data_IF_397321240173
#
_entry.id   IF_397321240173
#
_cell.length_a   1.000
_cell.length_b   1.000
_cell.length_c   1.000
_cell.angle_alpha   90.00
_cell.angle_beta   90.00
_cell.angle_gamma   90.00
#
_symmetry.space_group_name_H-M   'P 1'
#
loop_
_entity.id
_entity.type
_entity.pdbx_description
1 polymer ?
#
# COMPACT_ATOMS: atom_id res chain seq x y z
N UNK A 1 12.94 16.16 -9.79
CA UNK A 1 13.69 15.02 -9.90
C UNK A 1 13.46 14.48 -8.41
N UNK A 2 14.04 14.74 -7.89
CA UNK A 2 14.31 13.54 -6.29
C UNK A 2 12.41 13.46 -5.73
N UNK A 3 11.66 14.16 -5.76
CA UNK A 3 10.72 14.41 -5.15
C UNK A 3 9.61 12.66 -6.08
N UNK A 4 9.67 12.93 -7.39
CA UNK A 4 9.35 11.77 -7.94
C UNK A 4 10.06 10.08 -7.97
N UNK A 5 11.36 10.38 -7.95
CA UNK A 5 11.66 8.98 -7.27
C UNK A 5 11.53 8.94 -5.92
N UNK A 6 11.79 9.45 -5.14
CA UNK A 6 10.88 9.53 -3.57
C UNK A 6 9.21 8.53 -3.64
N UNK A 7 8.67 9.53 -4.16
CA UNK A 7 6.86 8.88 -4.64
C UNK A 7 7.45 7.43 -5.53
N UNK A 8 7.87 7.23 -6.15
CA UNK A 8 7.92 5.50 -6.75
C UNK A 8 8.29 4.43 -5.86
N UNK A 9 9.82 4.97 -5.13
CA UNK A 9 10.05 3.92 -3.93
C UNK A 9 9.50 3.71 -3.02
N UNK A 10 8.54 5.09 -2.48
CA UNK A 10 7.10 4.82 -1.78
C UNK A 10 6.29 3.70 -1.85
N UNK A 11 5.69 3.62 -3.19
CA UNK A 11 4.70 3.25 -3.89
C UNK A 11 5.34 1.86 -4.19
N UNK A 12 6.13 1.56 -4.28
CA UNK A 12 6.63 0.20 -4.54
C UNK A 12 7.10 -0.62 -3.40
N UNK A 13 7.65 0.32 -2.17
CA UNK A 13 7.29 -0.32 -0.76
C UNK A 13 5.83 -0.45 -0.53
N UNK A 14 5.46 0.08 -0.62
CA UNK A 14 3.48 0.02 -0.33
C UNK A 14 3.16 -1.14 -0.78
N UNK A 15 3.46 -1.33 -2.16
CA UNK A 15 2.66 -2.93 -2.99
C UNK A 15 3.61 -3.89 -2.26
N UNK A 16 4.91 -3.83 -2.03
CA UNK A 16 5.43 -5.30 -1.06
C UNK A 16 5.30 -5.47 -0.05
N UNK A 17 4.59 -4.31 0.75
CA UNK A 17 3.96 -4.31 2.38
C UNK A 17 2.32 -5.05 1.84
N UNK A 18 1.45 -4.69 0.73
CA UNK A 18 0.58 -5.23 0.68
C UNK A 18 0.25 -6.78 -0.23
N UNK A 19 1.47 -6.67 -0.86
CA UNK A 19 1.73 -8.00 -1.27
C UNK A 19 2.24 -9.17 0.15
N UNK A 20 2.98 -8.77 0.60
CA UNK A 20 3.25 -9.79 1.66
C UNK A 20 2.22 -10.29 2.89
N UNK A 21 1.27 -8.82 3.36
CA UNK A 21 -0.16 -8.89 4.13
C UNK A 21 -0.80 -10.07 3.41
N UNK A 22 -1.37 -9.83 2.38
CA UNK A 22 -1.80 -10.81 1.90
C UNK A 22 -1.58 -12.17 2.05
N UNK A 23 -0.25 -12.29 1.39
CA UNK A 23 0.72 -13.88 1.32
C UNK A 23 0.43 -14.55 2.82
N UNK A 24 0.84 -13.50 4.06
CA UNK A 24 0.56 -13.71 5.32
C UNK A 24 -0.36 -14.48 5.60
N UNK A 25 -1.74 -13.94 4.99
CA UNK A 25 -3.53 -14.12 5.15
C UNK A 25 -3.72 -15.57 4.39
N UNK A 26 -3.00 -15.67 3.21
CA UNK A 26 -3.43 -16.75 2.36
C UNK A 26 -2.87 -18.16 3.12
N UNK A 27 -1.53 -17.96 3.66
CA UNK A 27 -0.53 -19.01 4.05
C UNK A 27 -1.12 -19.05 5.50
N UNK A 28 -1.92 -18.64 5.94
CA UNK A 28 -2.88 -18.72 7.46
C UNK A 28 -4.02 -19.91 6.86
N UNK A 29 -5.22 -19.06 5.98
CA UNK A 29 -5.89 -19.54 6.04
C UNK A 29 -5.66 -21.32 5.00
N UNK A 30 -4.90 -21.63 4.15
CA UNK A 30 -4.08 -23.14 3.94
C UNK A 30 -3.73 -23.53 5.03
N UNK A 31 -3.26 -23.08 6.13
CA UNK A 31 -2.91 -23.84 7.32
C UNK A 31 -3.85 -24.42 7.94
N UNK A 32 -4.72 -23.50 7.95
CA UNK A 32 -6.33 -24.04 9.02
C UNK A 32 -7.56 -24.81 7.94
N UNK A 33 -7.04 -25.17 6.61
CA UNK A 33 -7.84 -26.57 6.44
C UNK A 33 -7.20 -27.43 5.92
N UNK A 34 -5.60 -27.69 6.54
CA UNK A 34 -4.96 -28.76 7.10
C UNK A 34 -4.96 -29.16 8.46
N UNK A 35 -5.32 -28.30 8.99
CA UNK A 35 -5.51 -28.97 10.46
C UNK A 35 -6.85 -29.04 11.53
N UNK A 36 -7.14 -30.16 11.90
CA UNK A 36 -8.50 -30.23 11.76
C UNK A 36 -9.20 -30.07 13.16
N UNK A 37 -8.37 -29.40 14.09
CA UNK A 37 -8.68 -28.92 15.20
C UNK A 37 -9.06 -27.84 15.74
N UNK A 38 -10.85 -27.66 16.27
CA UNK A 38 -11.15 -26.01 16.84
C UNK A 38 -10.54 -25.14 17.21
N UNK A 39 -9.86 -25.81 18.18
CA UNK A 39 -9.16 -24.91 19.39
C UNK A 39 -7.80 -24.35 18.55
N UNK A 40 -7.24 -24.74 17.83
CA UNK A 40 -5.95 -24.62 17.08
C UNK A 40 -5.96 -23.50 16.26
N UNK A 41 -7.23 -23.84 15.32
CA UNK A 41 -7.55 -22.91 14.34
C UNK A 41 -7.92 -21.25 15.00
N UNK A 42 -8.63 -21.51 15.97
CA UNK A 42 -8.78 -19.96 16.99
C UNK A 42 -7.55 -19.35 16.78
N UNK A 43 -6.57 -20.06 18.10
CA UNK A 43 -5.20 -19.56 18.45
C UNK A 43 -4.66 -18.62 17.39
N UNK A 44 -4.59 -19.78 16.49
CA UNK A 44 -3.96 -19.17 15.26
C UNK A 44 -4.52 -18.05 14.25
N UNK A 45 -5.56 -18.02 14.32
CA UNK A 45 -6.58 -16.68 13.69
C UNK A 45 -5.61 -15.67 14.68
N UNK A 46 -5.67 -15.55 15.77
CA UNK A 46 -5.99 -14.57 16.43
C UNK A 46 -4.92 -13.76 16.66
N UNK A 47 -3.54 -14.79 16.51
CA UNK A 47 -1.46 -14.40 16.65
C UNK A 47 -1.96 -13.81 15.31
N UNK A 48 -2.57 -14.37 13.98
CA UNK A 48 -2.38 -13.79 13.06
C UNK A 48 -3.17 -12.51 12.79
N UNK A 49 -4.06 -12.34 12.92
CA UNK A 49 -4.85 -10.95 12.80
C UNK A 49 -4.57 -9.51 14.04
N UNK A 50 -3.40 -10.47 14.82
CA UNK A 50 -2.53 -8.96 15.73
C UNK A 50 -1.60 -9.20 15.05
N UNK A 51 -0.87 -10.04 14.08
CA UNK A 51 0.06 -9.91 13.88
C UNK A 51 0.02 -9.00 12.37
N UNK A 52 -0.85 -8.91 11.71
CA UNK A 52 -1.30 -8.03 10.57
C UNK A 52 -1.75 -6.56 11.19
N UNK A 53 -2.37 -6.23 12.41
CA UNK A 53 -2.83 -5.81 12.89
C UNK A 53 -1.70 -4.41 13.46
N UNK A 54 -0.97 -5.07 13.91
CA UNK A 54 0.60 -4.51 14.17
C UNK A 54 1.07 -4.00 12.94
N UNK A 55 0.70 -4.15 11.53
CA UNK A 55 1.33 -3.88 10.58
C UNK A 55 0.87 -2.76 10.03
N UNK A 56 -0.17 -2.81 10.30
CA UNK A 56 -1.37 -1.92 9.27
C UNK A 56 -1.12 -0.12 9.21
N UNK A 57 -0.69 0.15 10.62
CA UNK A 57 -0.09 1.50 11.06
C UNK A 57 0.90 1.68 10.16
N UNK A 58 1.64 0.95 10.24
CA UNK A 58 3.10 1.29 9.06
C UNK A 58 2.61 1.65 7.88
N UNK A 59 1.44 0.38 6.77
CA UNK A 59 1.00 0.64 5.40
C UNK A 59 0.56 1.88 5.36
N UNK A 60 -0.48 2.13 6.31
CA UNK A 60 -0.68 3.83 6.72
C UNK A 60 -0.31 4.97 6.86
N UNK A 61 0.85 4.74 7.18
CA UNK A 61 2.10 5.76 7.39
C UNK A 61 2.52 6.02 6.05
N UNK A 62 3.18 4.53 5.31
CA UNK A 62 3.52 4.62 4.29
C UNK A 62 2.51 5.50 3.00
N UNK A 63 1.39 5.30 2.86
CA UNK A 63 0.00 6.14 2.49
C UNK A 63 0.12 7.30 2.40
N UNK A 64 0.01 7.49 3.65
CA UNK A 64 0.29 9.20 4.34
C UNK A 64 1.52 9.77 3.37
N UNK A 65 2.55 9.29 3.71
CA UNK A 65 3.49 10.05 3.08
C UNK A 65 4.01 9.90 1.72
N UNK A 66 3.67 8.82 0.65
CA UNK A 66 2.70 8.71 -0.43
C UNK A 66 1.93 10.13 -1.06
N UNK A 67 0.79 10.62 -0.14
CA UNK A 67 -0.07 11.23 -0.16
C UNK A 67 0.12 12.78 -0.39
N UNK A 68 1.08 13.13 0.82
CA UNK A 68 1.90 14.00 1.01
C UNK A 68 3.10 14.11 -0.33
N UNK A 69 3.81 13.46 -0.67
CA UNK A 69 4.29 13.75 -1.84
C UNK A 69 3.40 14.20 -3.01
N UNK A 70 2.17 13.50 -3.27
CA UNK A 70 1.68 13.65 -4.68
C UNK A 70 0.99 15.30 -4.17
N UNK A 71 0.67 15.90 -2.65
CA UNK A 71 0.24 17.35 -2.88
C UNK A 71 1.59 18.24 -3.28
N UNK A 72 2.60 17.60 -2.70
CA UNK A 72 4.09 18.38 -3.08
C UNK A 72 4.02 18.66 -4.42
N UNK A 73 4.35 18.00 -5.51
CA UNK A 73 4.26 17.34 -6.36
C UNK A 73 2.96 18.18 -7.41
N UNK A 74 1.71 18.67 -6.95
CA UNK A 74 0.81 19.16 -7.83
C UNK A 74 0.60 20.59 -7.47
N UNK A 75 1.50 21.06 -5.91
CA UNK A 75 1.57 22.08 -6.03
C UNK A 75 2.83 22.57 -6.74
N UNK A 76 3.73 22.46 -7.63
CA UNK A 76 4.91 22.43 -7.91
C UNK A 76 4.97 22.79 -9.59
N UNK A 77 3.47 21.37 -10.04
CA UNK A 77 3.19 21.69 -11.15
C UNK A 77 2.08 23.27 -10.94
N UNK A 78 1.23 23.52 -10.27
CA UNK A 78 0.75 24.92 -10.49
C UNK A 78 1.51 25.97 -10.00
N UNK A 79 2.60 25.80 -9.68
CA UNK A 79 4.10 26.96 -9.58
C UNK A 79 4.43 27.31 -10.60
N UNK A 80 4.27 26.26 -11.54
CA UNK A 80 5.06 25.97 -12.92
C UNK A 80 6.51 25.69 -12.81
N UNK A 81 7.07 25.42 -12.05
CA UNK A 81 8.06 24.93 -11.68
C UNK A 81 8.50 23.55 -11.81
N UNK A 82 7.64 22.36 -12.26
CA UNK A 82 7.94 21.31 -12.73
C UNK A 82 7.75 21.37 -14.54
N UNK A 83 8.37 20.32 -14.69
CA UNK A 83 8.96 20.30 -16.49
C UNK A 83 7.88 20.31 -17.45
N UNK A 84 7.73 20.45 -18.48
CA UNK A 84 6.54 20.84 -19.48
C UNK A 84 5.94 19.33 -19.36
N UNK A 85 4.55 19.06 -19.18
CA UNK A 85 3.94 17.90 -19.59
C UNK A 85 4.12 16.93 -18.15
N UNK A 86 4.49 17.20 -16.95
CA UNK A 86 4.32 16.72 -15.54
C UNK A 86 3.00 16.77 -15.20
N UNK A 87 2.80 15.09 -15.17
CA UNK A 87 1.46 14.95 -14.56
C UNK A 87 1.67 15.12 -13.16
N UNK A 88 0.49 15.18 -12.60
CA UNK A 88 0.73 14.32 -10.67
C UNK A 88 -0.02 13.46 -10.72
N UNK A 89 0.56 12.59 -9.86
CA UNK A 89 0.17 10.88 -9.21
C UNK A 89 -1.07 11.18 -8.30
N UNK A 90 -1.79 10.01 -8.36
CA UNK A 90 -3.16 10.18 -7.77
C UNK A 90 -2.67 9.71 -6.78
N UNK A 91 -3.30 10.58 -5.72
CA UNK A 91 -3.43 10.06 -3.94
C UNK A 91 -4.39 8.83 -4.21
N UNK A 92 -3.46 8.06 -3.22
CA UNK A 92 -4.11 6.12 -3.09
C UNK A 92 -5.28 6.90 -1.54
N UNK A 93 -6.29 6.46 -1.99
CA UNK A 93 -7.24 5.99 -1.02
C UNK A 93 -7.05 5.44 0.38
N UNK A 94 -7.00 6.05 1.48
CA UNK A 94 -6.92 5.47 2.59
C UNK A 94 -7.84 4.18 2.90
N UNK A 95 -9.45 4.14 2.68
CA UNK A 95 -10.40 3.59 2.61
C UNK A 95 -10.38 2.45 1.77
N UNK A 96 -10.29 1.02 1.72
CA UNK A 96 -10.22 0.15 1.18
C UNK A 96 -8.81 -0.14 0.76
N UNK A 97 -7.99 0.55 1.30
CA UNK A 97 -6.51 0.08 0.91
C UNK A 97 -6.50 -1.49 1.29
N UNK A 98 -6.54 -2.39 2.26
CA UNK A 98 -6.71 -3.35 2.87
C UNK A 98 -7.22 -4.31 2.22
N UNK A 99 -8.27 -3.75 1.19
CA UNK A 99 -8.88 -5.13 0.24
C UNK A 99 -8.05 -5.29 -0.98
N UNK A 100 -7.23 -4.61 -1.15
CA UNK A 100 -6.32 -5.22 -2.07
C UNK A 100 -7.28 -5.16 -3.47
N UNK A 101 -7.67 -4.68 -3.58
CA UNK A 101 -8.84 -4.78 -4.94
C UNK A 101 -7.62 -4.67 -6.54
N UNK A 102 -8.06 -4.97 -7.40
CA UNK A 102 -7.70 -5.32 -9.07
C UNK A 102 -7.04 -3.55 -8.88
N UNK A 103 -8.82 -2.76 -8.92
CA UNK A 103 -8.67 -1.53 -9.03
C UNK A 103 -8.21 -0.39 -8.24
N UNK A 104 -7.57 -0.86 -7.34
CA UNK A 104 -6.83 0.21 -6.38
C UNK A 104 -6.25 0.89 -6.79
N UNK A 105 -5.70 2.26 -6.81
CA UNK A 105 -5.04 3.16 -7.10
C UNK A 105 -3.50 3.05 -7.00
N UNK A 106 -3.45 2.25 -5.98
CA UNK A 106 -2.01 1.55 -5.53
C UNK A 106 -1.28 1.01 -6.88
N UNK A 107 -2.23 0.51 -8.02
CA UNK A 107 -1.85 -0.40 -8.91
C UNK A 107 -1.54 0.47 -10.10
N UNK A 108 -1.85 1.70 -10.16
CA UNK A 108 -2.17 2.86 -11.92
C UNK A 108 -0.45 3.50 -11.86
N UNK A 109 0.23 3.43 -12.80
CA UNK A 109 1.55 4.53 -12.49
C UNK A 109 1.52 5.71 -13.27
N UNK A 110 0.43 5.95 -13.09
CA UNK A 110 -0.11 7.54 -13.86
C UNK A 110 0.81 8.72 -13.00
N UNK A 111 1.71 9.77 -13.96
CA UNK A 111 2.41 10.86 -13.20
C UNK A 111 4.07 10.22 -12.21
N UNK A 112 4.08 9.17 -12.65
CA UNK A 112 5.20 8.12 -12.28
C UNK A 112 6.57 8.20 -12.85
N UNK A 113 5.81 7.52 -14.30
CA UNK A 113 6.33 7.44 -15.87
C UNK A 113 7.30 8.77 -15.83
N UNK A 114 8.26 8.41 -16.95
CA UNK A 114 9.21 9.44 -17.41
C UNK A 114 8.48 10.70 -18.10
#
# INVERSE_FOLDING_TARGET
>A
LQVRMNARALKTRLRDRLRQRKFEMDRVERSHCKTASGKCKQKLREHTEASVKRREPGILQLANNYNKLCIQMQALIRQKKAPRGAIAPLPIARDGLFKLDVDDDVWQDLGLGD
#
